data_IF_807600218702
#
_entry.id   IF_807600218702
#
_cell.length_a   1.000
_cell.length_b   1.000
_cell.length_c   1.000
_cell.angle_alpha   90.00
_cell.angle_beta   90.00
_cell.angle_gamma   90.00
#
_symmetry.space_group_name_H-M   'P 1'
#
loop_
_entity.id
_entity.type
_entity.pdbx_description
1 polymer ?
#
# COMPACT_ATOMS: atom_id res chain seq x y z
N UNK A 1 45.15 -16.10 -77.83
CA UNK A 1 44.94 -15.49 -76.49
C UNK A 1 43.81 -16.02 -75.14
N UNK A 2 44.58 -16.34 -74.07
CA UNK A 2 43.52 -16.65 -73.08
C UNK A 2 43.41 -15.14 -72.60
N UNK A 3 41.52 -15.56 -71.96
CA UNK A 3 41.01 -14.54 -71.21
C UNK A 3 40.18 -15.62 -69.81
N UNK A 4 41.11 -15.06 -68.81
CA UNK A 4 41.01 -16.16 -67.15
C UNK A 4 39.43 -15.52 -66.87
N UNK A 5 38.66 -15.67 -66.63
CA UNK A 5 37.46 -15.53 -65.69
C UNK A 5 37.73 -16.23 -64.42
N UNK A 6 37.57 -14.80 -63.20
CA UNK A 6 37.98 -15.59 -61.59
C UNK A 6 36.68 -15.04 -61.43
N UNK A 7 36.00 -16.72 -60.82
CA UNK A 7 35.07 -15.81 -60.01
C UNK A 7 34.89 -15.98 -58.74
N UNK A 8 34.95 -14.79 -58.35
CA UNK A 8 34.87 -14.77 -56.35
C UNK A 8 33.82 -14.91 -56.10
N UNK A 9 33.66 -16.07 -55.29
CA UNK A 9 32.74 -16.46 -54.48
C UNK A 9 32.95 -15.73 -53.18
N UNK A 10 32.01 -14.39 -52.97
CA UNK A 10 31.66 -13.38 -51.53
C UNK A 10 30.96 -14.79 -50.79
N UNK A 11 31.59 -14.72 -50.12
CA UNK A 11 30.88 -15.07 -48.20
C UNK A 11 30.56 -14.19 -47.51
N UNK A 12 29.06 -14.37 -47.57
CA UNK A 12 28.31 -12.86 -46.85
C UNK A 12 28.29 -14.02 -45.03
N UNK A 13 29.17 -13.52 -44.46
CA UNK A 13 29.21 -13.80 -42.98
C UNK A 13 28.35 -12.92 -42.14
N UNK A 14 27.13 -13.50 -42.31
CA UNK A 14 26.16 -12.90 -41.09
C UNK A 14 26.19 -13.02 -39.64
N UNK A 15 27.12 -11.94 -39.39
CA UNK A 15 26.99 -11.55 -37.58
C UNK A 15 26.01 -11.59 -36.87
N UNK A 16 25.31 -12.61 -36.57
CA UNK A 16 24.11 -12.35 -35.13
C UNK A 16 24.84 -11.75 -34.42
N UNK A 17 24.81 -10.24 -34.32
CA UNK A 17 24.87 -9.61 -33.09
C UNK A 17 24.20 -10.29 -32.12
N UNK A 18 24.57 -11.55 -31.12
CA UNK A 18 23.69 -11.60 -29.76
C UNK A 18 23.37 -10.47 -29.25
N UNK A 19 21.94 -10.31 -28.53
CA UNK A 19 21.60 -9.22 -27.85
C UNK A 19 22.56 -9.29 -26.42
N UNK A 20 23.12 -8.57 -25.75
CA UNK A 20 23.54 -8.83 -24.68
C UNK A 20 22.50 -8.28 -23.26
N UNK A 21 21.94 -9.48 -22.96
CA UNK A 21 21.11 -9.55 -22.24
C UNK A 21 21.20 -9.01 -20.86
N UNK A 22 21.06 -7.66 -20.13
CA UNK A 22 21.81 -7.47 -18.68
C UNK A 22 21.01 -8.97 -18.09
N UNK A 23 22.36 -9.07 -16.71
CA UNK A 23 22.25 -9.77 -16.21
C UNK A 23 21.34 -9.97 -14.90
N UNK A 24 20.85 -8.36 -14.61
CA UNK A 24 19.38 -8.11 -13.81
C UNK A 24 18.51 -7.66 -14.76
N UNK A 25 17.32 -8.16 -13.96
CA UNK A 25 15.87 -7.43 -15.32
C UNK A 25 15.44 -6.98 -13.79
N UNK A 26 15.08 -6.09 -13.48
CA UNK A 26 14.53 -5.50 -12.97
C UNK A 26 12.65 -5.36 -13.33
N UNK A 27 11.61 -6.21 -12.73
CA UNK A 27 10.54 -6.81 -13.14
C UNK A 27 9.48 -5.74 -12.53
N UNK A 28 9.65 -5.33 -11.36
CA UNK A 28 8.92 -4.45 -9.87
C UNK A 28 9.34 -4.18 -9.13
N UNK A 29 9.73 -2.55 -8.78
CA UNK A 29 9.67 -1.45 -9.79
C UNK A 29 10.72 -1.65 -11.09
N UNK A 30 10.40 -1.63 -11.86
CA UNK A 30 10.60 -1.91 -13.50
C UNK A 30 12.15 -0.79 -13.01
N UNK A 31 12.97 -0.71 -13.73
CA UNK A 31 14.08 0.45 -13.68
C UNK A 31 13.41 1.90 -14.27
N UNK A 32 14.22 3.20 -13.13
CA UNK A 32 13.31 4.35 -13.74
C UNK A 32 11.99 4.68 -14.20
N UNK A 33 11.38 3.93 -13.12
CA UNK A 33 10.18 3.75 -12.93
C UNK A 33 9.29 4.79 -11.52
N UNK A 34 7.99 4.62 -11.80
CA UNK A 34 7.32 5.23 -10.32
C UNK A 34 6.50 4.03 -9.33
N UNK A 35 6.18 3.68 -8.16
CA UNK A 35 5.15 3.04 -7.91
C UNK A 35 4.56 3.78 -6.86
N UNK A 36 3.26 3.21 -6.46
CA UNK A 36 2.87 4.15 -5.02
C UNK A 36 2.24 2.65 -4.05
N UNK A 37 2.82 1.45 -4.71
CA UNK A 37 2.60 -0.07 -4.00
C UNK A 37 4.04 -0.48 -3.72
N UNK A 38 4.42 -0.44 -2.38
CA UNK A 38 5.55 -0.72 -1.35
C UNK A 38 6.01 -2.20 -1.56
N UNK A 39 4.89 -3.30 -2.03
CA UNK A 39 4.58 -4.37 -1.80
C UNK A 39 5.64 -5.45 -1.70
N UNK A 40 5.97 -5.26 -3.27
CA UNK A 40 6.70 -6.37 -3.48
C UNK A 40 7.88 -5.59 -4.21
N UNK A 41 9.28 -5.84 -4.27
CA UNK A 41 10.28 -6.00 -5.28
C UNK A 41 10.99 -7.25 -5.75
N UNK A 42 10.81 -7.38 -7.33
CA UNK A 42 10.80 -8.43 -7.87
C UNK A 42 11.65 -8.28 -8.76
N UNK A 43 12.89 -9.36 -8.85
CA UNK A 43 13.91 -8.95 -9.83
C UNK A 43 14.34 -10.34 -10.31
N UNK A 44 14.53 -10.48 -11.60
CA UNK A 44 14.84 -11.76 -12.48
C UNK A 44 16.69 -12.00 -12.61
N UNK A 45 16.97 -12.85 -12.49
CA UNK A 45 18.30 -12.71 -12.73
C UNK A 45 18.99 -13.66 -14.33
N UNK A 46 19.77 -13.27 -15.37
CA UNK A 46 20.00 -14.07 -16.41
C UNK A 46 21.18 -14.99 -16.21
N UNK A 47 21.47 -15.06 -14.85
CA UNK A 47 22.45 -15.34 -14.27
C UNK A 47 22.35 -16.67 -13.96
N UNK A 48 22.37 -18.01 -14.22
CA UNK A 48 22.13 -19.51 -13.47
C UNK A 48 23.18 -19.78 -12.50
N UNK A 49 24.36 -19.32 -12.19
CA UNK A 49 25.45 -20.16 -11.39
C UNK A 49 25.52 -18.77 -10.55
N UNK A 50 24.87 -18.14 -9.94
CA UNK A 50 24.57 -17.37 -8.94
C UNK A 50 24.57 -17.91 -7.34
N UNK A 51 25.54 -18.00 -6.68
CA UNK A 51 25.53 -18.25 -5.35
C UNK A 51 24.58 -17.29 -4.38
N UNK A 52 24.85 -15.83 -4.51
CA UNK A 52 24.59 -14.80 -4.03
C UNK A 52 24.29 -13.86 -4.24
N UNK A 53 23.56 -12.92 -3.37
CA UNK A 53 23.23 -11.65 -3.76
C UNK A 53 22.77 -10.37 -2.64
N UNK A 54 22.97 -9.07 -2.72
CA UNK A 54 23.21 -7.89 -2.27
C UNK A 54 22.23 -7.44 -2.68
N UNK A 55 21.59 -6.95 -1.81
CA UNK A 55 20.23 -5.78 -2.58
C UNK A 55 21.65 -4.38 -1.65
N UNK A 56 20.85 -2.92 -2.26
CA UNK A 56 21.05 -2.08 -1.51
C UNK A 56 19.91 -0.79 -2.18
N UNK A 57 19.44 -0.75 -0.94
CA UNK A 57 18.36 0.46 -0.45
C UNK A 57 19.17 2.03 -0.08
N UNK A 58 19.40 3.33 -0.68
CA UNK A 58 19.54 4.37 -0.47
C UNK A 58 21.17 4.31 0.59
N UNK A 59 22.10 2.86 -0.21
CA UNK A 59 22.86 3.29 0.76
C UNK A 59 22.36 1.90 1.83
N UNK A 60 21.58 1.58 2.37
CA UNK A 60 21.46 0.57 3.52
C UNK A 60 21.91 -0.49 2.57
N UNK A 61 22.78 -1.50 2.61
CA UNK A 61 23.05 -2.65 2.05
C UNK A 61 22.36 -4.36 3.38
N UNK A 62 22.10 -4.99 2.34
CA UNK A 62 21.83 -6.13 2.87
C UNK A 62 22.80 -6.83 3.43
N UNK A 63 22.46 -8.53 4.39
CA UNK A 63 23.56 -9.38 4.13
C UNK A 63 23.51 -9.62 2.68
N UNK A 64 24.70 -10.81 1.97
CA UNK A 64 24.74 -11.32 1.05
C UNK A 64 23.59 -12.60 1.23
N UNK A 65 22.54 -12.60 0.26
CA UNK A 65 21.87 -13.34 0.54
C UNK A 65 21.91 -14.81 -0.15
N UNK A 66 21.57 -16.02 0.27
CA UNK A 66 22.47 -17.13 -0.44
C UNK A 66 20.77 -17.41 -1.77
N UNK A 67 21.15 -17.20 -3.04
CA UNK A 67 20.16 -17.70 -4.35
C UNK A 67 20.52 -18.70 -4.58
N UNK A 68 21.70 -19.33 -4.22
CA UNK A 68 22.26 -20.77 -5.27
C UNK A 68 22.08 -22.09 -5.26
N UNK A 69 21.34 -22.24 -4.20
CA UNK A 69 21.29 -23.10 -3.47
C UNK A 69 19.78 -23.96 -3.94
N UNK A 70 19.98 -25.53 -4.30
CA UNK A 70 18.85 -25.76 -4.92
C UNK A 70 17.76 -26.07 -4.20
N UNK A 71 17.20 -25.66 -3.09
CA UNK A 71 15.83 -25.81 -2.14
C UNK A 71 15.51 -23.82 -2.82
N UNK A 72 16.60 -22.61 -2.85
CA UNK A 72 16.22 -21.55 -3.59
C UNK A 72 15.68 -21.55 -4.83
N UNK A 73 16.44 -22.61 -6.11
CA UNK A 73 16.15 -22.65 -7.20
C UNK A 73 15.09 -23.27 -7.48
N UNK A 74 14.38 -24.45 -6.41
CA UNK A 74 13.10 -25.23 -7.01
C UNK A 74 11.97 -24.11 -6.64
N UNK A 75 12.03 -23.33 -5.40
CA UNK A 75 10.93 -22.43 -5.08
C UNK A 75 11.01 -21.14 -5.72
N UNK A 76 12.09 -20.43 -6.25
CA UNK A 76 12.06 -18.70 -6.64
C UNK A 76 13.25 -19.23 -8.21
N UNK A 77 13.18 -20.20 -8.97
CA UNK A 77 13.91 -20.08 -9.72
C UNK A 77 14.87 -19.41 -10.28
N UNK A 78 14.99 -18.38 -11.17
CA UNK A 78 15.83 -17.05 -11.31
C UNK A 78 15.28 -15.78 -10.93
N UNK A 79 14.04 -15.65 -9.85
CA UNK A 79 13.39 -14.86 -9.64
C UNK A 79 13.76 -14.45 -8.19
N UNK A 80 14.39 -13.22 -7.69
CA UNK A 80 14.55 -12.55 -6.30
C UNK A 80 13.30 -11.82 -5.87
N UNK A 81 12.38 -12.27 -5.07
CA UNK A 81 11.42 -11.67 -4.87
C UNK A 81 11.38 -11.20 -2.83
N UNK A 82 11.35 -9.66 -2.99
CA UNK A 82 11.33 -9.14 -1.65
C UNK A 82 10.90 -8.11 -1.42
N UNK A 83 10.42 -7.45 -0.16
CA UNK A 83 9.90 -6.35 0.45
C UNK A 83 10.80 -5.43 0.90
N UNK A 84 11.30 -4.74 -0.17
CA UNK A 84 12.06 -3.40 0.28
C UNK A 84 10.93 -2.16 0.56
N UNK A 85 11.71 -1.64 1.97
CA UNK A 85 11.24 -0.56 2.29
C UNK A 85 11.62 0.70 1.48
N UNK A 86 10.83 1.98 1.18
CA UNK A 86 11.00 2.86 -0.14
C UNK A 86 11.07 4.22 0.40
N UNK A 87 11.58 4.91 0.80
CA UNK A 87 11.57 6.44 1.53
C UNK A 87 10.93 7.09 0.51
N UNK A 88 10.14 8.32 1.01
CA UNK A 88 9.29 8.86 -0.26
C UNK A 88 9.84 9.90 -0.66
N UNK A 89 9.47 9.55 -2.38
CA UNK A 89 10.50 10.29 -3.42
C UNK A 89 11.43 9.31 -4.26
N UNK A 90 12.56 9.65 -4.51
CA UNK A 90 13.52 9.00 -5.18
C UNK A 90 14.59 8.51 -4.64
N UNK A 91 14.32 6.96 -4.74
CA UNK A 91 15.36 6.02 -4.01
C UNK A 91 16.31 5.44 -5.14
N UNK A 92 17.98 5.10 -4.97
CA UNK A 92 18.80 4.38 -5.31
C UNK A 92 18.61 2.97 -5.18
N UNK A 93 18.50 2.15 -6.00
CA UNK A 93 18.84 0.74 -5.52
C UNK A 93 19.41 0.29 -6.61
N UNK A 94 20.27 -0.62 -5.89
CA UNK A 94 21.37 -1.35 -6.08
C UNK A 94 21.14 -2.95 -5.81
N UNK A 95 21.72 -3.53 -6.44
CA UNK A 95 21.58 -4.91 -6.97
C UNK A 95 23.27 -5.81 -7.54
N UNK A 96 23.77 -6.01 -5.99
CA UNK A 96 25.04 -7.14 -6.54
C UNK A 96 25.05 -8.45 -6.78
N UNK A 97 25.45 -9.08 -7.68
CA UNK A 97 25.60 -10.45 -7.82
C UNK A 97 26.97 -10.90 -7.80
N UNK A 98 26.51 -12.50 -7.08
CA UNK A 98 27.65 -13.42 -6.23
C UNK A 98 28.33 -14.46 -6.80
N UNK A 99 29.15 -14.79 -6.94
CA UNK A 99 29.79 -15.88 -7.62
C UNK A 99 30.65 -17.19 -6.86
N UNK A 100 30.57 -17.91 -5.69
CA UNK A 100 31.41 -18.47 -5.29
C UNK A 100 31.93 -17.58 -4.21
N UNK A 101 31.23 -16.10 -3.43
CA UNK A 101 31.80 -15.47 -2.77
C UNK A 101 31.92 -14.20 -3.53
N UNK A 102 32.48 -14.40 -5.10
CA UNK A 102 32.74 -13.18 -5.77
C UNK A 102 32.50 -12.40 -6.13
N UNK A 103 32.10 -10.82 -6.24
CA UNK A 103 31.00 -10.05 -7.02
C UNK A 103 31.78 -10.24 -8.15
N UNK A 104 30.44 -10.39 -9.28
CA UNK A 104 30.22 -10.05 -10.61
C UNK A 104 29.92 -9.29 -11.65
N UNK A 105 28.87 -8.95 -10.87
CA UNK A 105 28.01 -7.40 -11.84
C UNK A 105 27.53 -6.70 -10.27
N UNK A 106 26.91 -5.49 -10.97
CA UNK A 106 26.34 -4.92 -9.80
C UNK A 106 25.54 -3.95 -10.99
N UNK A 107 24.46 -3.99 -10.98
CA UNK A 107 23.50 -3.61 -11.38
C UNK A 107 22.92 -2.21 -10.62
N UNK A 108 22.39 -1.01 -10.89
CA UNK A 108 21.89 0.02 -10.23
C UNK A 108 20.22 0.63 -10.80
N UNK A 109 19.69 0.80 -10.84
CA UNK A 109 18.49 2.08 -11.02
C UNK A 109 17.90 2.92 -9.80
N UNK A 110 17.02 3.69 -10.33
CA UNK A 110 16.46 5.02 -9.62
C UNK A 110 15.38 4.51 -9.60
N UNK A 111 14.64 4.09 -8.61
CA UNK A 111 12.79 4.07 -8.47
C UNK A 111 12.11 5.56 -7.41
N UNK A 112 10.98 5.88 -8.25
CA UNK A 112 10.68 6.38 -7.30
C UNK A 112 9.26 6.27 -6.67
N UNK A 113 9.34 6.65 -5.15
CA UNK A 113 8.00 6.39 -4.45
C UNK A 113 6.92 7.22 -4.60
N UNK A 114 5.83 7.00 -4.17
CA UNK A 114 4.54 7.81 -4.18
C UNK A 114 4.05 7.29 -2.94
N UNK A 115 3.21 7.30 -1.53
CA UNK A 115 3.02 6.69 -1.04
C UNK A 115 1.36 7.06 -1.51
N UNK A 116 0.63 5.74 -1.15
CA UNK A 116 -1.12 6.25 -1.75
C UNK A 116 -1.52 7.25 -0.32
N UNK A 117 -1.92 8.19 -1.26
CA UNK A 117 -2.74 8.94 -0.46
C UNK A 117 -2.06 10.35 -0.56
N UNK A 118 -0.96 10.34 -1.48
CA UNK A 118 0.35 11.55 -1.91
C UNK A 118 -0.15 12.16 -2.94
N UNK A 119 -0.22 13.08 -3.01
CA UNK A 119 -0.90 13.74 -4.24
C UNK A 119 0.35 14.43 -5.01
N UNK A 120 1.91 14.08 -4.28
CA UNK A 120 2.66 14.69 -5.11
C UNK A 120 2.83 13.77 -6.58
N UNK A 121 3.04 14.54 -7.57
CA UNK A 121 3.42 13.72 -8.99
C UNK A 121 4.76 13.36 -9.34
N UNK A 122 5.11 12.30 -9.52
CA UNK A 122 6.49 11.61 -9.74
C UNK A 122 6.76 12.29 -11.22
N UNK A 123 8.64 12.85 -11.35
CA UNK A 123 8.68 13.74 -11.89
C UNK A 123 8.65 13.07 -13.21
N UNK A 124 9.11 14.09 -14.24
CA UNK A 124 9.30 13.50 -15.85
C UNK A 124 10.20 12.59 -15.96
N UNK A 125 10.09 11.67 -16.69
CA UNK A 125 11.33 10.60 -16.71
C UNK A 125 10.54 9.21 -16.31
N UNK A 126 10.19 9.38 -15.10
CA UNK A 126 9.71 8.00 -13.91
C UNK A 126 8.62 7.60 -14.80
N UNK A 127 8.51 5.88 -15.17
CA UNK A 127 6.97 5.81 -15.89
C UNK A 127 6.64 4.99 -14.91
N UNK A 128 5.03 5.26 -14.68
CA UNK A 128 4.12 4.44 -13.81
C UNK A 128 4.76 2.71 -14.20
N UNK A 129 4.43 2.40 -12.52
CA UNK A 129 4.47 0.92 -13.17
C UNK A 129 3.73 0.11 -12.47
N UNK A 130 2.94 -0.67 -12.66
CA UNK A 130 1.95 -1.89 -11.92
C UNK A 130 1.98 -3.17 -12.55
N UNK A 131 2.05 -3.88 -11.52
CA UNK A 131 2.36 -5.23 -11.98
C UNK A 131 1.30 -5.79 -12.86
N UNK A 132 0.51 -6.05 -12.37
CA UNK A 132 -1.00 -6.31 -13.02
C UNK A 132 -1.23 -5.67 -14.55
N UNK A 133 0.07 -6.44 -15.40
CA UNK A 133 -0.19 -6.23 -16.89
C UNK A 133 0.40 -7.67 -17.69
N UNK A 134 -0.04 -7.62 -18.79
CA UNK A 134 0.16 -8.88 -19.24
C UNK A 134 1.32 -9.27 -19.68
N UNK A 135 2.12 -8.22 -20.43
CA UNK A 135 3.61 -8.48 -19.79
C UNK A 135 4.07 -9.37 -18.75
N UNK A 136 4.00 -8.63 -17.84
CA UNK A 136 4.28 -8.89 -16.58
C UNK A 136 3.80 -10.05 -16.02
N UNK A 137 2.51 -10.43 -15.90
CA UNK A 137 1.77 -11.27 -15.45
C UNK A 137 2.78 -12.99 -16.14
N UNK A 138 2.65 -12.81 -17.61
CA UNK A 138 3.21 -13.53 -18.44
C UNK A 138 4.44 -14.97 -17.69
N UNK A 139 5.27 -13.96 -16.94
CA UNK A 139 6.37 -14.55 -16.07
C UNK A 139 6.35 -15.19 -14.90
N UNK A 140 4.77 -15.12 -14.50
CA UNK A 140 4.79 -15.80 -13.55
C UNK A 140 3.73 -16.80 -13.50
N UNK A 141 2.95 -17.12 -14.47
CA UNK A 141 1.82 -17.89 -14.85
C UNK A 141 2.32 -19.31 -14.72
N UNK A 142 3.61 -19.60 -15.03
CA UNK A 142 4.32 -20.86 -14.57
C UNK A 142 4.08 -21.42 -13.34
N UNK A 143 4.10 -20.50 -12.38
CA UNK A 143 3.57 -21.07 -11.14
C UNK A 143 2.60 -20.32 -10.05
N UNK A 144 2.48 -19.21 -10.76
CA UNK A 144 1.25 -18.41 -10.34
C UNK A 144 0.00 -18.22 -11.06
N UNK A 145 -1.62 -18.24 -10.47
CA UNK A 145 -2.53 -18.27 -11.17
C UNK A 145 -2.91 -16.41 -11.12
N UNK A 146 -1.98 -15.82 -11.73
CA UNK A 146 -2.45 -14.61 -12.48
C UNK A 146 -3.74 -14.24 -13.43
N UNK A 147 -4.87 -15.30 -12.95
CA UNK A 147 -5.96 -15.54 -14.11
C UNK A 147 -7.09 -15.72 -13.20
N UNK A 148 -7.33 -15.24 -12.13
CA UNK A 148 -8.00 -15.81 -10.73
C UNK A 148 -9.72 -15.46 -11.43
N UNK A 149 -10.23 -16.22 -11.02
CA UNK A 149 -12.14 -16.15 -11.22
C UNK A 149 -12.58 -15.68 -10.29
N UNK A 150 -13.75 -14.93 -10.04
CA UNK A 150 -14.33 -14.45 -9.02
C UNK A 150 -14.48 -15.28 -7.83
N UNK A 151 -14.55 -16.58 -8.07
CA UNK A 151 -14.74 -17.81 -7.03
C UNK A 151 -13.20 -17.68 -5.97
N UNK A 152 -12.37 -17.78 -7.35
CA UNK A 152 -10.79 -17.60 -6.67
C UNK A 152 -10.71 -16.79 -5.76
N UNK A 153 -10.91 -15.35 -5.93
CA UNK A 153 -10.71 -14.15 -5.42
C UNK A 153 -11.61 -13.89 -4.13
N UNK A 154 -12.59 -15.05 -3.81
CA UNK A 154 -13.31 -15.01 -2.77
C UNK A 154 -13.03 -16.08 -2.07
N UNK A 155 -12.36 -16.72 -1.99
CA UNK A 155 -12.13 -18.01 -1.56
C UNK A 155 -11.40 -17.57 -0.25
N UNK A 156 -12.14 -18.23 1.09
CA UNK A 156 -12.20 -17.84 2.78
C UNK A 156 -11.14 -18.68 3.14
N UNK A 157 -10.20 -20.07 1.90
CA UNK A 157 -9.38 -20.61 2.25
C UNK A 157 -7.61 -19.97 1.91
N UNK A 158 -7.04 -19.71 2.72
CA UNK A 158 -5.89 -18.52 2.42
C UNK A 158 -4.91 -19.10 1.09
N UNK A 159 -4.65 -20.16 1.27
CA UNK A 159 -4.08 -21.28 0.24
C UNK A 159 -4.33 -21.20 -1.31
N UNK A 160 -5.56 -20.87 -0.82
CA UNK A 160 -6.78 -20.79 -2.75
C UNK A 160 -6.67 -19.66 -3.04
N UNK A 161 -6.70 -18.88 -2.45
CA UNK A 161 -6.51 -17.53 -2.95
C UNK A 161 -5.39 -16.61 -3.38
N UNK A 162 -4.91 -16.84 -5.02
CA UNK A 162 -3.77 -16.60 -5.64
C UNK A 162 -3.67 -15.13 -5.23
N UNK A 163 -4.64 -13.76 -4.62
CA UNK A 163 -4.14 -12.60 -4.51
C UNK A 163 -2.87 -12.60 -3.21
N UNK A 164 -3.50 -13.60 -2.15
CA UNK A 164 -3.41 -13.70 -0.61
C UNK A 164 -1.98 -14.38 -0.63
N UNK A 165 -1.34 -15.12 -1.41
CA UNK A 165 -0.16 -15.78 -2.23
C UNK A 165 0.84 -14.55 -2.17
N UNK A 166 0.78 -13.53 -2.86
CA UNK A 166 1.50 -12.63 -3.28
C UNK A 166 1.68 -11.12 -2.41
N UNK A 167 0.15 -11.37 -2.13
CA UNK A 167 0.00 -9.95 -1.12
C UNK A 167 -0.20 -10.07 0.28
N UNK A 168 0.71 -11.19 1.14
CA UNK A 168 0.73 -11.61 2.65
C UNK A 168 0.23 -10.13 3.34
N UNK A 169 1.11 -9.21 3.00
CA UNK A 169 1.09 -7.78 4.02
C UNK A 169 -0.19 -7.40 4.39
N UNK A 170 -1.15 -7.55 3.38
CA UNK A 170 -2.31 -7.10 3.54
C UNK A 170 -3.58 -7.28 4.40
N UNK A 171 -2.84 -8.55 5.48
CA UNK A 171 -3.76 -9.59 5.96
C UNK A 171 -2.89 -9.16 7.11
N UNK A 172 -2.04 -8.41 7.36
CA UNK A 172 -1.00 -8.23 8.28
C UNK A 172 -1.48 -7.16 9.15
N UNK A 173 -2.17 -6.60 9.19
CA UNK A 173 -2.81 -5.23 10.34
C UNK A 173 -3.48 -6.21 11.86
N UNK A 174 -3.08 -5.35 12.74
CA UNK A 174 -3.91 -5.68 14.27
C UNK A 174 -5.40 -5.12 14.18
N UNK A 175 -5.75 -4.26 13.45
CA UNK A 175 -7.35 -4.10 12.66
C UNK A 175 -7.33 -4.31 11.27
N UNK A 176 -7.41 -5.77 10.89
CA UNK A 176 -7.89 -6.32 9.84
C UNK A 176 -9.26 -5.68 9.02
N UNK A 177 -9.71 -4.93 8.29
CA UNK A 177 -10.73 -5.36 7.51
C UNK A 177 -11.79 -6.63 7.50
N UNK A 178 -12.66 -6.92 7.58
CA UNK A 178 -13.78 -7.72 7.22
C UNK A 178 -13.62 -8.86 6.24
N UNK A 179 -13.77 -7.96 5.32
CA UNK A 179 -13.36 -8.86 3.73
C UNK A 179 -12.15 -8.80 3.31
N UNK A 180 -11.32 -8.36 4.02
CA UNK A 180 -9.42 -8.89 3.83
C UNK A 180 -9.32 -9.83 5.01
N UNK A 181 -9.75 -9.92 6.11
CA UNK A 181 -9.44 -10.63 6.97
C UNK A 181 -9.96 -12.79 6.53
N UNK A 182 -11.02 -12.54 5.59
CA UNK A 182 -11.76 -13.21 4.76
C UNK A 182 -10.96 -13.72 3.72
N UNK A 183 -10.33 -12.97 3.42
CA UNK A 183 -9.42 -13.01 1.94
C UNK A 183 -10.58 -13.10 0.46
N UNK A 184 -11.50 -11.85 0.77
CA UNK A 184 -12.33 -11.73 -0.19
C UNK A 184 -12.68 -10.72 -0.55
N UNK A 185 -11.25 -10.42 -1.54
CA UNK A 185 -10.79 -9.36 -2.48
C UNK A 185 -11.10 -9.17 -3.19
N UNK A 186 -12.29 -9.81 -4.15
CA UNK A 186 -13.25 -9.62 -5.25
C UNK A 186 -14.79 -9.07 -5.06
N UNK A 187 -14.96 -8.78 -3.32
CA UNK A 187 -16.03 -7.90 -3.28
C UNK A 187 -15.42 -6.51 -3.68
N UNK A 188 -13.94 -6.26 -3.79
CA UNK A 188 -14.03 -4.65 -3.58
C UNK A 188 -13.33 -5.00 -5.26
N UNK A 189 -12.56 -5.61 -5.57
CA UNK A 189 -11.61 -5.80 -6.46
C UNK A 189 -12.23 -5.94 -7.40
N UNK A 190 -11.90 -5.60 -9.03
CA UNK A 190 -12.51 -6.54 -10.16
C UNK A 190 -11.59 -6.84 -11.28
N UNK A 191 -11.97 -8.53 -11.34
CA UNK A 191 -10.72 -9.10 -12.41
C UNK A 191 -10.84 -8.54 -13.91
N UNK A 192 -12.13 -7.13 -14.45
CA UNK A 192 -12.33 -6.79 -15.09
C UNK A 192 -11.78 -5.19 -15.09
N UNK A 193 -11.25 -4.89 -14.25
CA UNK A 193 -10.82 -3.07 -13.47
C UNK A 193 -9.95 -3.14 -14.51
N UNK A 194 -9.61 -1.76 -14.84
CA UNK A 194 -8.22 -1.01 -15.68
C UNK A 194 -8.10 -0.06 -14.99
N UNK A 195 -6.09 -0.37 -14.10
CA UNK A 195 -5.65 -1.26 -14.25
C UNK A 195 -6.34 -2.97 -13.72
N UNK A 196 -5.81 -4.09 -14.30
CA UNK A 196 -6.67 -5.34 -13.61
C UNK A 196 -6.61 -5.27 -12.43
N UNK A 197 -7.70 -6.08 -12.07
CA UNK A 197 -7.96 -5.88 -10.28
C UNK A 197 -8.37 -4.20 -9.65
N UNK A 198 -8.27 -3.86 -10.37
CA UNK A 198 -8.54 -2.31 -10.14
C UNK A 198 -10.10 -2.62 -9.14
N UNK A 199 -10.40 -1.44 -8.24
CA UNK A 199 -11.17 -1.17 -7.54
C UNK A 199 -12.04 -0.56 -8.61
N UNK A 200 -13.73 -0.95 -8.73
CA UNK A 200 -14.47 -0.07 -10.01
C UNK A 200 -15.65 0.98 -9.26
N UNK A 201 -15.66 0.56 -7.90
CA UNK A 201 -16.27 2.03 -7.14
C UNK A 201 -15.38 2.84 -5.63
N UNK A 202 -15.83 3.64 -5.34
CA UNK A 202 -14.63 4.45 -4.95
C UNK A 202 -15.70 5.34 -4.16
N UNK A 203 -14.90 5.48 -2.59
CA UNK A 203 -15.61 6.18 -1.22
C UNK A 203 -16.75 5.39 -1.05
N UNK A 204 -17.59 6.42 -0.35
CA UNK A 204 -19.37 6.04 0.15
C UNK A 204 -19.98 5.31 -0.71
N UNK A 205 -20.12 5.31 -2.32
CA UNK A 205 -20.74 4.23 -2.83
C UNK A 205 -19.86 2.79 -3.12
N UNK A 206 -19.05 2.41 -2.71
CA UNK A 206 -18.42 0.85 -2.52
C UNK A 206 -18.80 0.94 -1.20
N UNK A 207 -18.44 1.38 -0.06
CA UNK A 207 -18.36 1.34 1.43
C UNK A 207 -20.15 0.54 1.66
N UNK A 208 -20.81 1.77 1.10
CA UNK A 208 -22.35 1.84 1.05
C UNK A 208 -23.31 0.39 1.27
N UNK A 209 -22.13 -0.48 -0.06
CA UNK A 209 -23.00 -1.85 -0.74
C UNK A 209 -22.75 -2.56 0.78
N UNK A 210 -21.80 -2.61 1.73
CA UNK A 210 -22.33 -3.52 2.76
C UNK A 210 -22.32 -2.60 4.34
N UNK A 211 -22.07 -1.40 4.08
CA UNK A 211 -22.20 -0.45 5.77
C UNK A 211 -23.57 0.30 4.99
N UNK A 212 -24.61 -0.38 4.97
CA UNK A 212 -25.63 0.21 4.35
C UNK A 212 -26.56 0.57 5.35
N UNK A 213 -26.34 0.71 6.99
CA UNK A 213 -26.79 1.20 8.21
C UNK A 213 -26.33 2.67 8.01
N UNK A 214 -24.75 2.79 7.77
CA UNK A 214 -24.08 3.92 8.09
C UNK A 214 -24.95 4.94 6.65
N UNK A 215 -24.78 4.41 5.40
CA UNK A 215 -25.60 4.99 4.37
C UNK A 215 -27.02 5.85 4.94
N UNK A 216 -27.39 5.20 5.76
CA UNK A 216 -28.94 5.10 6.24
C UNK A 216 -28.56 6.67 7.64
N UNK A 217 -27.90 6.27 8.44
CA UNK A 217 -27.20 7.50 9.40
C UNK A 217 -26.49 8.68 9.14
N UNK A 218 -26.02 8.65 7.90
CA UNK A 218 -25.58 9.50 6.98
C UNK A 218 -26.39 11.00 6.85
N UNK A 219 -27.68 10.01 5.96
CA UNK A 219 -28.81 10.72 5.56
C UNK A 219 -29.44 11.59 6.27
N UNK A 220 -29.72 11.11 7.48
CA UNK A 220 -30.41 11.40 8.81
C UNK A 220 -29.68 12.29 9.42
N UNK A 221 -28.27 12.56 9.58
CA UNK A 221 -28.03 13.73 10.25
C UNK A 221 -27.91 15.47 9.62
N UNK A 222 -28.36 16.03 10.26
CA UNK A 222 -28.16 17.60 10.23
C UNK A 222 -26.96 18.23 9.71
N UNK A 223 -25.77 17.52 10.28
CA UNK A 223 -24.65 18.37 9.62
C UNK A 223 -23.81 16.95 10.03
N UNK A 224 -23.09 17.08 8.38
CA UNK A 224 -22.00 16.21 7.64
C UNK A 224 -20.45 16.78 8.14
N UNK A 225 -19.81 15.64 9.01
CA UNK A 225 -18.44 16.43 8.45
C UNK A 225 -17.63 16.39 7.15
N UNK A 226 -17.00 17.46 6.38
CA UNK A 226 -16.57 17.58 5.24
C UNK A 226 -16.38 16.19 4.17
N UNK A 227 -15.34 15.44 5.03
CA UNK A 227 -15.03 14.52 4.24
C UNK A 227 -15.68 13.15 3.86
N UNK A 228 -16.68 13.22 4.88
CA UNK A 228 -17.73 12.22 4.97
C UNK A 228 -18.69 12.66 3.65
N UNK A 229 -19.39 14.16 3.68
CA UNK A 229 -20.54 14.73 2.84
C UNK A 229 -19.71 14.28 1.76
N UNK A 230 -18.65 14.80 1.47
CA UNK A 230 -17.64 14.06 -0.16
C UNK A 230 -17.49 13.11 0.04
N UNK A 231 -17.93 11.53 0.55
CA UNK A 231 -18.15 10.45 0.53
C UNK A 231 -16.60 9.55 0.24
N UNK A 232 -15.68 10.64 1.22
CA UNK A 232 -14.20 10.18 1.28
C UNK A 232 -14.02 9.17 2.24
N UNK A 233 -14.15 8.06 2.30
CA UNK A 233 -14.35 7.18 3.69
C UNK A 233 -12.83 7.40 3.76
N UNK A 234 -11.75 6.70 2.85
CA UNK A 234 -10.74 6.28 3.10
C UNK A 234 -9.52 7.33 3.29
N UNK A 235 -10.03 8.94 3.56
CA UNK A 235 -9.40 9.74 3.75
C UNK A 235 -8.71 9.81 5.73
N UNK A 236 -9.63 9.00 6.08
CA UNK A 236 -9.39 8.43 7.51
C UNK A 236 -9.36 6.68 7.55
N UNK A 237 -10.01 6.39 6.91
CA UNK A 237 -9.73 4.55 6.99
C UNK A 237 -9.12 3.99 5.97
N UNK A 238 -8.35 2.98 6.26
CA UNK A 238 -7.87 1.96 5.66
C UNK A 238 -8.55 0.63 5.39
N UNK A 239 -9.00 0.88 3.97
CA UNK A 239 -9.87 -0.19 3.65
C UNK A 239 -9.48 -1.78 3.83
N UNK A 240 -7.97 -1.93 3.97
CA UNK A 240 -7.73 -3.19 3.97
C UNK A 240 -7.22 -3.48 5.27
N UNK A 241 -7.05 -2.51 6.10
CA UNK A 241 -6.97 -2.54 8.13
C UNK A 241 -5.71 -1.09 8.32
N UNK A 242 -5.67 -1.43 9.55
CA UNK A 242 -4.49 -0.51 10.24
C UNK A 242 -3.38 -0.97 10.91
N UNK A 243 -2.69 -0.21 12.34
CA UNK A 243 -2.74 -0.75 12.97
C UNK A 243 -3.10 -0.13 14.05
N UNK A 244 -4.25 0.90 13.69
CA UNK A 244 -5.23 0.98 14.96
C UNK A 244 -6.56 0.97 14.52
N UNK A 245 -6.97 0.78 16.10
CA UNK A 245 -8.81 0.82 16.14
C UNK A 245 -9.61 1.65 14.97
N UNK A 246 -10.83 0.71 14.57
CA UNK A 246 -11.68 1.09 13.88
C UNK A 246 -10.99 1.58 12.16
N UNK A 247 -9.96 1.15 11.54
CA UNK A 247 -9.13 1.04 10.68
C UNK A 247 -8.61 2.26 10.27
N UNK A 248 -8.17 3.16 11.62
CA UNK A 248 -7.91 4.58 10.76
C UNK A 248 -6.31 4.56 10.33
N UNK A 249 -6.34 5.26 9.54
CA UNK A 249 -4.90 5.46 8.93
C UNK A 249 -3.40 6.16 10.01
N UNK A 250 -4.07 6.99 11.13
CA UNK A 250 -3.54 7.41 12.03
C UNK A 250 -3.82 7.48 13.44
N UNK A 251 -2.94 7.65 14.81
CA UNK A 251 -3.86 7.59 15.73
C UNK A 251 -4.90 8.70 15.50
N UNK A 252 -6.43 8.31 16.40
CA UNK A 252 -7.02 9.24 16.53
C UNK A 252 -7.28 10.61 16.32
N UNK A 253 -6.29 11.15 17.92
CA UNK A 253 -5.99 12.78 17.54
C UNK A 253 -4.82 13.27 16.95
N UNK A 254 -4.38 12.40 16.08
CA UNK A 254 -3.08 13.22 15.10
C UNK A 254 -3.65 13.17 13.62
N UNK A 255 -4.36 12.03 13.64
CA UNK A 255 -5.70 11.92 12.20
C UNK A 255 -6.35 13.45 12.21
N UNK A 256 -7.49 14.02 13.29
CA UNK A 256 -8.09 14.89 13.59
C UNK A 256 -6.89 16.07 12.93
N UNK A 257 -5.57 16.12 13.89
CA UNK A 257 -4.86 17.09 13.57
C UNK A 257 -4.01 17.37 12.20
N UNK A 258 -3.89 16.58 11.50
CA UNK A 258 -3.17 16.44 10.25
C UNK A 258 -3.92 17.90 9.25
N UNK A 259 -5.38 17.24 9.32
CA UNK A 259 -5.98 18.92 9.02
C UNK A 259 -6.74 19.71 9.88
N UNK A 260 -6.73 19.60 11.48
CA UNK A 260 -6.82 20.61 11.89
C UNK A 260 -6.01 21.33 13.25
N UNK A 261 -4.99 20.94 12.05
CA UNK A 261 -3.68 21.56 12.84
C UNK A 261 -3.48 22.93 13.41
N UNK A 262 -4.51 23.99 13.33
CA UNK A 262 -4.62 24.96 14.15
C UNK A 262 -4.68 24.58 15.96
N UNK A 263 -5.53 23.62 15.74
CA UNK A 263 -5.39 23.16 17.44
C UNK A 263 -4.35 22.05 18.06
N UNK A 264 -3.05 22.13 17.79
CA UNK A 264 -2.32 21.19 17.82
C UNK A 264 -1.39 22.17 19.09
N UNK A 265 -1.61 23.22 19.29
CA UNK A 265 -0.51 24.27 20.05
C UNK A 265 -1.44 25.18 20.67
N UNK A 266 -3.51 24.83 20.66
CA UNK A 266 -4.33 25.55 20.99
C UNK A 266 -4.57 25.15 21.92
N UNK A 267 -4.85 26.00 23.44
CA UNK A 267 -5.81 25.19 24.16
C UNK A 267 -7.57 25.08 23.77
N UNK A 268 -7.85 23.82 23.81
CA UNK A 268 -9.04 23.76 23.06
C UNK A 268 -10.05 23.18 24.78
N UNK A 269 -11.68 23.76 24.47
CA UNK A 269 -12.23 24.02 25.35
C UNK A 269 -11.57 24.17 26.81
N UNK A 270 -11.78 25.67 26.67
CA UNK A 270 -11.45 26.60 28.11
C UNK A 270 -12.12 25.95 29.20
N UNK A 271 -12.09 25.57 30.20
CA UNK A 271 -13.27 25.35 31.08
C UNK A 271 -13.18 25.95 32.75
N UNK A 272 -11.87 26.39 33.35
CA UNK A 272 -11.43 27.14 34.27
C UNK A 272 -11.17 28.47 34.08
N UNK A 273 -11.27 29.44 35.20
CA UNK A 273 -11.16 30.40 34.96
C UNK A 273 -10.06 30.73 34.96
N UNK A 274 -8.97 29.89 35.78
CA UNK A 274 -7.41 29.59 35.59
C UNK A 274 -7.01 29.56 34.21
N UNK A 275 -7.68 29.40 32.69
CA UNK A 275 -7.14 29.21 31.70
C UNK A 275 -6.55 28.06 31.29
N UNK A 276 -7.05 27.05 31.72
CA UNK A 276 -6.76 25.61 31.86
C UNK A 276 -7.33 24.98 30.93
N UNK A 277 -6.73 24.32 29.81
CA UNK A 277 -7.53 23.82 29.07
C UNK A 277 -8.36 22.23 29.51
N UNK A 278 -9.03 21.64 28.65
CA UNK A 278 -9.90 19.93 29.13
C UNK A 278 -8.88 19.07 28.66
N UNK A 279 -8.69 17.94 29.35
CA UNK A 279 -7.76 16.79 29.02
C UNK A 279 -8.46 16.23 27.10
N UNK A 280 -7.23 16.23 26.38
CA UNK A 280 -7.78 15.66 25.33
C UNK A 280 -6.83 14.24 25.15
N UNK A 281 -6.17 13.88 26.04
CA UNK A 281 -5.31 12.97 25.73
C UNK A 281 -4.63 12.23 27.17
N UNK A 282 -4.46 11.51 27.36
CA UNK A 282 -3.84 10.26 28.77
C UNK A 282 -4.12 10.80 30.17
N UNK A 283 -5.50 10.97 29.75
CA UNK A 283 -7.22 10.90 30.97
C UNK A 283 -7.88 9.76 30.86
N UNK A 284 -7.91 9.04 31.34
CA UNK A 284 -9.24 8.09 31.27
C UNK A 284 -10.35 8.89 30.36
N UNK A 285 -10.98 8.76 29.63
CA UNK A 285 -12.92 9.09 29.50
C UNK A 285 -13.48 8.24 30.05
N UNK A 286 -14.32 9.38 30.65
CA UNK A 286 -15.61 8.74 31.58
C UNK A 286 -16.66 7.64 31.06
N UNK A 287 -16.75 8.03 29.74
CA UNK A 287 -18.05 7.89 28.95
C UNK A 287 -17.42 6.45 28.51
N UNK A 288 -16.03 5.68 28.45
CA UNK A 288 -15.75 4.79 27.56
C UNK A 288 -15.08 3.88 28.68
N UNK A 289 -15.61 4.03 30.38
CA UNK A 289 -14.69 2.91 31.23
C UNK A 289 -14.88 1.12 31.28
N UNK A 290 -16.12 0.84 30.17
CA UNK A 290 -15.51 -0.03 30.23
C UNK A 290 -14.53 -0.73 28.96
N UNK A 291 -14.41 0.03 28.02
CA UNK A 291 -12.94 0.15 27.13
C UNK A 291 -11.97 0.46 27.57
N UNK A 292 -12.09 1.31 28.94
CA UNK A 292 -9.95 1.59 29.50
C UNK A 292 -10.15 2.79 28.45
N UNK A 293 -10.36 2.96 27.82
CA UNK A 293 -10.16 4.17 26.72
C UNK A 293 -9.39 5.76 27.40
N UNK A 294 -8.35 6.07 26.91
CA UNK A 294 -8.24 7.56 27.09
C UNK A 294 -9.35 8.45 26.36
N UNK A 295 -9.05 9.98 26.83
CA UNK A 295 -10.14 10.96 26.33
C UNK A 295 -9.25 11.12 24.79
N UNK A 296 -10.14 11.63 23.56
CA UNK A 296 -9.52 12.11 22.65
C UNK A 296 -10.72 13.03 22.17
N UNK A 297 -10.18 13.52 20.93
CA UNK A 297 -10.88 14.31 19.97
C UNK A 297 -12.32 13.79 20.12
N UNK A 298 -12.55 12.18 19.61
CA UNK A 298 -13.94 11.52 19.78
C UNK A 298 -14.87 11.09 21.16
N UNK A 299 -13.99 11.47 21.82
CA UNK A 299 -14.67 11.31 23.32
C UNK A 299 -15.66 12.45 23.76
N UNK A 300 -15.88 13.88 22.91
CA UNK A 300 -16.52 15.22 22.61
C UNK A 300 -17.38 15.29 21.40
N UNK A 301 -16.55 14.81 20.11
CA UNK A 301 -17.12 14.84 18.44
C UNK A 301 -17.05 13.99 17.85
N UNK A 302 -18.19 13.31 17.03
CA UNK A 302 -18.73 12.57 16.52
C UNK A 302 -17.49 12.38 14.58
N UNK A 303 -17.03 12.20 14.75
CA UNK A 303 -16.12 12.27 13.51
C UNK A 303 -16.75 12.23 12.18
N UNK A 304 -18.18 11.38 12.09
CA UNK A 304 -18.99 11.70 10.94
C UNK A 304 -20.32 12.72 10.71
N UNK A 305 -20.17 13.19 11.69
CA UNK A 305 -21.28 14.41 11.80
C UNK A 305 -22.38 14.10 13.27
N UNK A 306 -23.36 15.00 12.93
CA UNK A 306 -24.18 14.61 14.18
C UNK A 306 -25.45 15.81 13.85
N UNK A 307 -26.24 15.76 14.85
CA UNK A 307 -27.20 16.75 14.49
C UNK A 307 -27.35 17.87 14.71
N UNK A 308 -26.57 18.16 15.80
CA UNK A 308 -25.89 19.81 16.19
C UNK A 308 -24.45 20.04 15.66
N UNK A 309 -24.62 21.46 16.36
CA UNK A 309 -23.04 22.13 15.63
C UNK A 309 -21.85 21.67 16.35
N UNK A 310 -20.97 21.18 15.67
CA UNK A 310 -19.72 20.42 16.03
C UNK A 310 -19.75 19.38 15.88
N UNK A 311 -20.79 18.62 15.61
CA UNK A 311 -20.86 17.62 15.82
C UNK A 311 -20.37 16.75 17.32
N UNK A 312 -21.45 17.04 18.58
CA UNK A 312 -21.52 16.63 19.51
C UNK A 312 -21.84 15.18 19.73
N UNK A 313 -21.01 14.77 20.52
CA UNK A 313 -21.21 13.18 20.62
C UNK A 313 -22.73 12.93 21.89
N UNK A 314 -23.40 12.51 21.17
CA UNK A 314 -24.75 12.69 21.97
C UNK A 314 -25.96 13.13 21.76
N UNK A 315 -25.25 14.15 20.52
CA UNK A 315 -26.15 15.03 19.88
C UNK A 315 -27.10 16.60 20.82
N UNK A 316 -25.50 16.54 22.26
CA UNK A 316 -26.41 17.90 22.91
C UNK A 316 -26.65 19.44 22.38
N UNK A 317 -27.76 20.30 22.06
CA UNK A 317 -27.59 21.27 21.41
C UNK A 317 -26.96 22.48 22.51
N UNK A 318 -27.30 22.60 23.78
CA UNK A 318 -26.44 23.27 24.91
C UNK A 318 -24.60 22.08 24.84
N UNK A 319 -23.73 23.14 25.12
CA UNK A 319 -22.36 22.76 25.95
C UNK A 319 -22.54 22.64 27.10
N UNK A 320 -22.49 22.85 28.11
CA UNK A 320 -23.33 22.44 29.17
C UNK A 320 -23.79 21.55 29.11
N UNK A 321 -24.90 20.71 28.85
CA UNK A 321 -25.57 19.61 28.40
C UNK A 321 -24.32 18.63 28.25
N UNK A 322 -23.40 18.51 27.20
CA UNK A 322 -22.33 18.03 27.14
C UNK A 322 -21.16 17.66 28.05
N UNK A 323 -21.03 18.71 28.85
CA UNK A 323 -20.28 18.49 30.22
C UNK A 323 -20.80 17.33 30.72
N UNK A 324 -21.72 17.76 31.51
CA UNK A 324 -23.06 16.86 32.33
C UNK A 324 -22.97 15.37 31.89
N UNK A 325 -22.68 15.16 30.63
CA UNK A 325 -22.37 13.27 30.29
C UNK A 325 -21.22 12.71 31.15
N UNK A 326 -20.18 13.55 31.61
CA UNK A 326 -19.04 13.15 32.50
C UNK A 326 -18.99 14.06 33.50
N UNK A 327 -19.39 14.85 33.87
CA UNK A 327 -19.25 15.79 35.22
C UNK A 327 -20.77 15.86 35.74
N UNK A 328 -21.43 15.19 36.19
CA UNK A 328 -22.76 14.38 37.03
C UNK A 328 -22.48 14.55 38.70
N UNK A 329 -22.65 16.30 38.93
CA UNK A 329 -22.88 16.61 40.18
C UNK A 329 -24.15 17.47 40.11
#
# INVERSE_FOLDING_TARGET
MLKRLTLMLLLATVLHAAAVHAAVEFIYPAAHSWVNRSGHMIIKFNEHDLTGVRITVNGVASDVLEVGTPEYRKLFQDFFIAQAIWDDGPNKLQVELFRGGQKIETSTTDIYYVPEGNNRQAPPGFAANTMHVPKLEQQCVACHNMNATPAQMNSNVAKNNPCYRCHTKLVNFKYVHGPVGTYSCGYCHSSKGTPKYAVPKQGAALCYECHADMAVQMKQRKYLHGPIEAGMCEVCHDSHGSQHESQLVKPTNELCISCHGHLRNRIHVVRTTMGEGHPLSGKPDPLRKISGKEMSCTSCHNPHGGQVRYFFVGNPDDRMALCQLCHNK
#
